data_IF_298001822730
#
_entry.id   IF_298001822730
#
_cell.length_a   1.000
_cell.length_b   1.000
_cell.length_c   1.000
_cell.angle_alpha   90.00
_cell.angle_beta   90.00
_cell.angle_gamma   90.00
#
_symmetry.space_group_name_H-M   'P 1'
#
loop_
_entity.id
_entity.type
_entity.pdbx_description
1 polymer ?
#
# COMPACT_ATOMS: atom_id res chain seq x y z
N UNK A 1 55.11 -13.69 52.90
CA UNK A 1 54.75 -14.32 51.72
C UNK A 1 53.85 -13.67 51.32
N UNK A 2 53.89 -12.36 50.63
CA UNK A 2 52.89 -11.30 49.65
C UNK A 2 52.43 -11.81 48.68
N UNK A 3 51.42 -12.50 48.10
CA UNK A 3 50.90 -13.26 47.00
C UNK A 3 49.90 -11.53 46.33
N UNK A 4 50.44 -11.02 45.43
CA UNK A 4 49.94 -9.90 44.22
C UNK A 4 48.94 -10.77 43.27
N UNK A 5 47.73 -10.27 43.65
CA UNK A 5 46.42 -10.80 42.50
C UNK A 5 46.44 -9.49 41.55
N UNK A 6 46.59 -9.43 40.67
CA UNK A 6 46.52 -9.43 39.19
C UNK A 6 45.80 -9.35 38.46
N UNK A 7 44.49 -8.49 38.52
CA UNK A 7 42.87 -8.42 37.87
C UNK A 7 43.07 -8.14 36.70
N UNK A 8 42.98 -8.81 35.81
CA UNK A 8 42.76 -8.25 33.54
C UNK A 8 41.39 -7.81 33.99
N UNK A 9 41.62 -6.81 33.52
CA UNK A 9 40.42 -6.01 33.05
C UNK A 9 40.54 -6.24 31.43
N UNK A 10 39.24 -7.34 31.16
CA UNK A 10 38.88 -7.41 29.74
C UNK A 10 38.41 -6.38 29.29
N UNK A 11 38.28 -5.64 28.38
CA UNK A 11 37.69 -4.28 27.73
C UNK A 11 36.83 -5.42 26.91
N UNK A 12 35.18 -5.44 26.83
CA UNK A 12 34.68 -5.60 25.74
C UNK A 12 34.00 -4.50 24.74
N UNK A 13 34.90 -4.35 23.45
CA UNK A 13 34.37 -3.72 22.63
C UNK A 13 33.48 -3.99 22.05
N UNK A 14 32.01 -3.11 22.38
CA UNK A 14 30.94 -3.83 21.64
C UNK A 14 31.20 -2.68 19.82
N UNK A 15 31.45 -3.65 18.96
CA UNK A 15 30.94 -2.83 17.48
C UNK A 15 29.68 -2.99 17.53
N UNK A 16 29.42 -1.73 17.46
CA UNK A 16 27.81 -1.40 17.01
C UNK A 16 28.24 -1.46 15.15
N UNK A 17 27.50 -2.66 15.10
CA UNK A 17 27.42 -3.05 13.44
C UNK A 17 25.74 -2.19 13.18
N UNK A 18 26.02 -1.94 12.12
CA UNK A 18 25.43 -0.82 11.35
C UNK A 18 24.48 -1.85 10.97
N UNK A 19 23.23 -2.20 11.16
CA UNK A 19 22.45 -2.87 10.29
C UNK A 19 21.99 -2.18 9.23
N UNK A 20 22.41 -2.19 7.62
CA UNK A 20 22.16 -1.83 6.54
C UNK A 20 20.91 -2.76 6.01
N UNK A 21 19.60 -1.77 6.65
CA UNK A 21 18.43 -2.02 5.59
C UNK A 21 18.28 -2.18 4.26
N UNK A 22 18.77 -3.26 3.78
CA UNK A 22 18.49 -3.50 2.36
C UNK A 22 17.34 -2.75 1.96
N UNK A 23 17.22 -1.32 1.23
CA UNK A 23 16.30 -0.67 0.30
C UNK A 23 15.88 -1.14 -0.55
N UNK A 24 14.93 -1.74 -0.38
CA UNK A 24 13.75 -1.88 -1.56
C UNK A 24 13.02 -1.16 -2.37
N UNK A 25 12.84 -1.16 -3.66
CA UNK A 25 12.99 -0.12 -4.14
C UNK A 25 11.80 1.04 -3.81
N UNK A 26 12.21 2.44 -4.44
CA UNK A 26 12.05 3.76 -3.70
C UNK A 26 10.79 4.06 -4.61
N UNK A 27 9.68 3.82 -4.26
CA UNK A 27 9.06 5.00 -4.45
C UNK A 27 8.87 5.83 -3.45
N UNK A 28 9.50 6.96 -3.01
CA UNK A 28 9.86 8.31 -2.06
C UNK A 28 8.67 8.30 -1.76
N UNK A 29 7.92 8.98 -0.64
CA UNK A 29 7.04 9.43 -0.58
C UNK A 29 6.41 10.53 -1.03
N UNK A 30 5.31 10.55 -1.51
CA UNK A 30 5.41 11.85 -2.07
C UNK A 30 5.92 13.13 -1.64
N UNK A 31 6.58 13.91 -2.76
CA UNK A 31 7.33 15.00 -2.19
C UNK A 31 6.01 16.45 -2.84
N UNK A 32 4.86 15.81 -3.24
CA UNK A 32 3.88 16.78 -3.50
C UNK A 32 3.30 17.63 -2.64
N UNK A 33 3.16 19.47 -2.38
CA UNK A 33 2.34 19.84 -1.56
C UNK A 33 0.73 19.07 -0.86
N UNK A 34 0.64 19.09 0.09
CA UNK A 34 -0.53 18.18 0.87
C UNK A 34 -1.90 19.76 0.53
N UNK A 35 -2.48 19.39 -0.40
CA UNK A 35 -3.56 19.81 -1.02
C UNK A 35 -4.93 19.78 0.39
N UNK A 36 -6.04 20.85 0.97
CA UNK A 36 -7.00 20.81 1.36
C UNK A 36 -7.58 19.68 1.14
N UNK A 37 -8.66 19.60 2.16
CA UNK A 37 -9.80 18.81 1.73
C UNK A 37 -10.15 19.10 0.56
N UNK A 38 -11.07 18.11 -0.11
CA UNK A 38 -11.81 18.79 -1.82
C UNK A 38 -10.64 19.01 -2.85
N UNK A 39 -9.28 19.49 -2.54
CA UNK A 39 -8.47 19.74 -3.25
C UNK A 39 -7.69 18.45 -3.77
N UNK A 40 -7.04 18.52 -5.02
CA UNK A 40 -6.11 17.45 -5.53
C UNK A 40 -4.95 18.55 -6.01
N UNK A 41 -3.53 17.91 -6.20
CA UNK A 41 -2.75 18.21 -6.48
C UNK A 41 -2.86 17.91 -8.28
N UNK A 42 -2.78 19.47 -8.93
CA UNK A 42 -2.48 18.80 -10.70
C UNK A 42 -1.20 19.54 -10.84
N UNK A 43 -0.88 18.80 -11.74
CA UNK A 43 0.90 18.54 -12.19
C UNK A 43 0.73 19.76 -13.51
N UNK A 44 -0.38 20.28 -14.10
CA UNK A 44 0.00 21.02 -15.01
C UNK A 44 0.07 21.93 -14.52
N UNK A 45 -0.71 22.81 -13.53
CA UNK A 45 -0.98 24.02 -13.04
C UNK A 45 0.09 23.85 -11.95
N UNK A 46 0.63 23.22 -11.42
CA UNK A 46 1.81 22.87 -10.20
C UNK A 46 1.23 23.58 -8.85
N UNK A 47 -0.35 23.36 -8.76
CA UNK A 47 -1.17 23.82 -7.48
C UNK A 47 -2.07 23.21 -7.15
N UNK A 48 -2.99 23.22 -5.70
CA UNK A 48 -3.82 22.73 -5.73
C UNK A 48 -5.30 23.23 -6.35
N UNK A 49 -6.31 22.05 -6.65
CA UNK A 49 -7.26 22.72 -7.30
C UNK A 49 -8.29 22.02 -6.76
N UNK A 50 -9.54 22.08 -6.58
CA UNK A 50 -10.90 21.80 -6.47
C UNK A 50 -11.26 20.43 -7.32
N UNK A 51 -11.36 19.59 -7.07
CA UNK A 51 -11.66 17.77 -7.33
C UNK A 51 -13.18 18.68 -8.18
N UNK A 52 -14.21 19.58 -7.93
CA UNK A 52 -14.97 19.84 -7.87
C UNK A 52 -15.28 20.80 -10.09
N UNK A 53 -13.91 21.14 -9.60
CA UNK A 53 -14.22 22.60 -10.86
C UNK A 53 -12.67 22.45 -11.66
N UNK A 54 -11.93 21.52 -11.97
CA UNK A 54 -11.21 20.73 -13.10
C UNK A 54 -11.93 19.64 -13.87
N UNK A 55 -11.68 19.64 -14.30
CA UNK A 55 -11.92 18.41 -15.88
C UNK A 55 -10.29 17.96 -15.36
N UNK A 56 -10.15 17.35 -14.54
CA UNK A 56 -8.83 16.77 -14.41
C UNK A 56 -8.75 14.94 -15.64
N UNK A 57 -7.73 14.68 -15.88
CA UNK A 57 -7.61 13.22 -16.77
C UNK A 57 -7.70 12.54 -15.63
N UNK A 58 -8.23 11.09 -15.91
CA UNK A 58 -8.66 9.88 -14.95
C UNK A 58 -6.77 10.00 -14.29
N UNK A 59 -6.15 9.56 -14.92
CA UNK A 59 -4.58 9.33 -14.14
C UNK A 59 -4.13 10.41 -13.22
N UNK A 60 -4.22 11.69 -13.16
CA UNK A 60 -4.18 12.48 -12.64
C UNK A 60 -5.15 12.29 -11.41
N UNK A 61 -6.23 11.94 -11.47
CA UNK A 61 -7.16 11.49 -10.55
C UNK A 61 -6.71 10.62 -9.45
N UNK A 62 -5.98 9.51 -10.29
CA UNK A 62 -5.49 8.22 -9.75
C UNK A 62 -4.32 8.58 -8.69
N UNK A 63 -3.51 8.97 -9.38
CA UNK A 63 -2.37 9.60 -8.92
C UNK A 63 -2.51 10.16 -7.23
N UNK A 64 -3.67 11.35 -7.24
CA UNK A 64 -4.37 11.73 -5.81
C UNK A 64 -4.95 11.43 -5.40
N UNK A 65 -5.43 10.48 -5.51
CA UNK A 65 -6.36 9.10 -4.77
C UNK A 65 -5.58 7.83 -4.18
N UNK A 66 -4.37 7.97 -5.08
CA UNK A 66 -2.52 6.88 -4.09
C UNK A 66 -2.38 7.64 -3.09
N UNK A 67 -2.05 8.87 -2.78
CA UNK A 67 -1.49 10.28 -2.13
C UNK A 67 -2.46 10.13 -0.96
N UNK A 68 -3.75 10.43 -1.54
CA UNK A 68 -4.76 10.63 -0.55
C UNK A 68 -5.16 9.00 1.05
N UNK A 69 -5.10 8.25 0.17
CA UNK A 69 -5.37 6.95 0.27
C UNK A 69 -4.30 6.38 1.32
N UNK A 70 -2.94 6.43 0.76
CA UNK A 70 -1.46 6.42 1.69
C UNK A 70 -1.67 6.97 2.66
N UNK A 71 -2.11 8.44 2.87
CA UNK A 71 -1.80 9.28 3.68
C UNK A 71 -3.32 9.04 4.95
N UNK A 72 -3.73 7.97 4.83
CA UNK A 72 -5.03 7.81 5.74
C UNK A 72 -6.11 9.06 5.23
N UNK A 73 -6.29 9.69 4.67
CA UNK A 73 -6.87 10.81 3.95
C UNK A 73 -8.59 9.87 3.30
N UNK A 74 -9.08 9.04 3.85
CA UNK A 74 -9.87 8.01 3.17
C UNK A 74 -11.60 9.05 3.23
N UNK A 75 -11.63 9.93 3.41
CA UNK A 75 -13.03 10.88 3.16
C UNK A 75 -12.59 11.86 1.84
N UNK A 76 -11.25 12.57 1.97
CA UNK A 76 -11.02 13.03 0.68
C UNK A 76 -10.57 11.72 -0.49
N UNK A 77 -10.29 10.68 -0.25
CA UNK A 77 -9.71 9.57 -1.25
C UNK A 77 -11.45 9.23 -1.96
N UNK A 78 -12.33 9.51 -0.95
CA UNK A 78 -13.57 9.15 -1.76
C UNK A 78 -14.38 9.81 -2.58
N UNK A 79 -14.15 11.06 -2.33
CA UNK A 79 -14.28 12.20 -3.08
C UNK A 79 -13.57 12.49 -4.73
N UNK A 80 -12.59 11.72 -4.34
CA UNK A 80 -11.62 11.73 -5.89
C UNK A 80 -12.23 10.45 -6.34
N UNK A 81 -12.27 9.32 -5.69
CA UNK A 81 -13.36 8.07 -6.49
C UNK A 81 -14.26 8.44 -7.63
N UNK A 82 -15.26 9.34 -6.55
CA UNK A 82 -16.43 9.84 -7.20
C UNK A 82 -16.41 10.25 -8.39
N UNK A 83 -15.60 10.49 -9.08
CA UNK A 83 -14.94 11.48 -9.78
C UNK A 83 -14.83 10.87 -11.14
N UNK A 84 -13.98 9.29 -10.74
CA UNK A 84 -13.30 8.61 -11.87
C UNK A 84 -14.13 7.85 -11.93
N UNK A 85 -14.29 7.05 -13.28
CA UNK A 85 -15.35 6.41 -14.13
C UNK A 85 -15.27 4.86 -13.17
N UNK A 86 -16.62 4.45 -12.62
CA UNK A 86 -17.19 3.65 -11.67
C UNK A 86 -16.67 2.44 -12.05
N UNK A 87 -16.51 1.67 -13.20
CA UNK A 87 -16.20 0.72 -13.78
C UNK A 87 -14.87 0.06 -14.02
N UNK A 88 -14.05 1.39 -13.92
CA UNK A 88 -12.50 1.10 -13.89
C UNK A 88 -12.08 0.56 -12.95
N UNK A 89 -11.24 -0.51 -13.52
CA UNK A 89 -10.57 -1.36 -12.77
C UNK A 89 -9.41 -0.99 -11.13
N UNK A 90 -8.93 0.05 -11.33
CA UNK A 90 -8.06 0.78 -10.07
C UNK A 90 -9.17 2.12 -9.58
N UNK A 91 -10.44 1.92 -10.01
CA UNK A 91 -11.35 2.74 -9.07
C UNK A 91 -11.91 1.88 -8.26
N UNK A 92 -12.40 0.85 -8.94
CA UNK A 92 -12.72 -0.76 -8.09
C UNK A 92 -11.59 -1.08 -6.94
N UNK A 93 -10.44 -0.87 -7.66
CA UNK A 93 -9.42 -1.41 -6.09
C UNK A 93 -9.41 -0.16 -5.55
N UNK A 94 -9.62 0.86 -5.92
CA UNK A 94 -9.48 1.68 -4.66
C UNK A 94 -10.62 1.81 -3.36
N UNK A 95 -11.45 1.84 -4.11
CA UNK A 95 -13.24 1.73 -3.34
C UNK A 95 -12.97 0.51 -2.61
N UNK A 96 -12.29 -0.49 -3.31
CA UNK A 96 -11.98 -1.95 -2.37
C UNK A 96 -11.03 -1.58 -0.64
N UNK A 97 -10.08 -0.88 -1.52
CA UNK A 97 -8.99 -0.47 -0.26
C UNK A 97 -9.16 0.19 0.78
N UNK A 98 -10.14 1.77 0.41
CA UNK A 98 -10.60 2.47 1.21
C UNK A 98 -11.80 1.98 2.32
N UNK A 99 -12.77 1.30 1.62
CA UNK A 99 -13.46 0.11 2.28
C UNK A 99 -12.85 -0.98 3.46
N UNK A 100 -11.88 -1.50 3.15
CA UNK A 100 -11.14 -2.40 4.18
C UNK A 100 -10.25 -1.74 5.17
N UNK A 101 -10.08 -0.23 4.49
CA UNK A 101 -9.53 0.58 5.74
C UNK A 101 -9.61 0.84 6.77
N UNK A 102 -11.28 1.23 6.59
CA UNK A 102 -12.47 1.98 7.57
C UNK A 102 -13.62 0.56 8.20
N UNK A 103 -12.76 -0.55 7.70
CA UNK A 103 -13.48 -1.39 7.93
C UNK A 103 -14.34 -2.43 7.33
N UNK A 104 -15.08 -2.37 6.75
CA UNK A 104 -16.08 -2.72 5.80
C UNK A 104 -15.44 -3.61 4.90
N UNK A 105 -15.21 -4.92 5.51
CA UNK A 105 -14.60 -5.77 4.50
C UNK A 105 -15.24 -6.52 3.52
N UNK A 106 -16.82 -6.64 3.95
CA UNK A 106 -17.80 -7.26 2.87
C UNK A 106 -18.17 -6.45 1.63
N UNK A 107 -18.02 -5.07 2.11
CA UNK A 107 -17.91 -3.83 0.69
C UNK A 107 -16.69 -3.80 -0.34
N UNK A 108 -15.34 -3.91 0.81
CA UNK A 108 -13.78 -4.15 -0.06
C UNK A 108 -13.67 -5.65 -1.26
N UNK A 109 -14.25 -6.77 -0.71
CA UNK A 109 -14.20 -8.01 -0.96
C UNK A 109 -14.59 -7.84 -2.50
N UNK A 110 -16.31 -7.60 -2.33
CA UNK A 110 -16.97 -7.05 -3.23
C UNK A 110 -16.27 -6.27 -4.43
N UNK A 111 -15.41 -4.93 -3.99
CA UNK A 111 -15.00 -4.25 -4.78
C UNK A 111 -13.74 -4.97 -5.70
N UNK A 112 -12.89 -5.45 -5.06
CA UNK A 112 -12.06 -6.13 -5.29
C UNK A 112 -11.64 -7.09 -6.46
N UNK A 113 -13.98 -8.24 -6.00
CA UNK A 113 -13.91 -8.97 -7.30
C UNK A 113 -14.27 -8.24 -8.10
N UNK A 114 -14.98 -7.77 -8.56
CA UNK A 114 -15.51 -6.76 -9.63
C UNK A 114 -14.17 -5.85 -10.08
N UNK A 115 -13.21 -5.59 -9.45
CA UNK A 115 -12.05 -4.76 -10.41
C UNK A 115 -11.55 -6.12 -10.85
N UNK A 116 -11.26 -7.52 -10.55
CA UNK A 116 -11.00 -8.55 -11.36
C UNK A 116 -11.32 -9.25 -12.28
N UNK A 117 -13.01 -8.73 -12.27
CA UNK A 117 -13.77 -9.13 -13.26
C UNK A 117 -13.52 -8.18 -14.38
N UNK A 118 -13.17 -7.24 -14.17
CA UNK A 118 -12.99 -5.73 -15.42
C UNK A 118 -11.58 -6.35 -15.75
N UNK A 119 -10.78 -6.42 -14.61
CA UNK A 119 -9.03 -6.72 -15.19
C UNK A 119 -8.84 -7.78 -14.59
N UNK A 120 -8.49 -9.39 -14.88
CA UNK A 120 -8.23 -10.51 -14.18
C UNK A 120 -6.74 -10.17 -13.77
N UNK A 121 -5.76 -9.57 -14.71
CA UNK A 121 -4.31 -9.10 -14.60
C UNK A 121 -4.18 -8.32 -13.47
N UNK A 122 -4.75 -7.33 -12.49
CA UNK A 122 -4.99 -6.40 -11.57
C UNK A 122 -4.38 -7.19 -10.47
N UNK A 123 -3.04 -7.01 -10.77
CA UNK A 123 -2.12 -7.78 -9.71
C UNK A 123 -2.19 -6.62 -8.39
N UNK A 124 -2.42 -5.65 -8.12
CA UNK A 124 -2.93 -4.92 -6.90
C UNK A 124 -3.98 -4.97 -6.39
N UNK A 125 -5.18 -5.31 -7.00
CA UNK A 125 -6.98 -5.87 -6.53
C UNK A 125 -5.86 -7.11 -6.01
N UNK A 126 -5.13 -7.96 -6.75
CA UNK A 126 -5.12 -9.57 -5.95
C UNK A 126 -4.39 -9.22 -4.26
N UNK A 127 -3.07 -8.07 -4.78
CA UNK A 127 -2.10 -7.56 -3.46
C UNK A 127 -3.49 -7.14 -2.05
N UNK A 128 -4.19 -6.47 -2.26
CA UNK A 128 -5.21 -5.70 -1.53
C UNK A 128 -6.02 -6.99 -0.97
N UNK A 129 -6.54 -7.65 -2.16
CA UNK A 129 -7.76 -8.71 -1.40
C UNK A 129 -7.36 -9.74 -0.74
N UNK A 130 -6.63 -10.37 -1.36
CA UNK A 130 -4.98 -11.37 -0.51
C UNK A 130 -4.74 -10.83 1.21
N UNK A 131 -4.82 -9.39 1.18
CA UNK A 131 -4.25 -8.71 2.75
C UNK A 131 -5.36 -8.64 3.29
N UNK A 132 -6.62 -8.78 2.23
CA UNK A 132 -8.01 -8.87 3.20
C UNK A 132 -8.16 -10.38 3.50
N UNK A 133 -7.97 -11.38 3.25
CA UNK A 133 -8.60 -12.66 3.77
C UNK A 133 -7.17 -12.82 4.41
N UNK A 134 -5.91 -12.56 4.64
CA UNK A 134 -4.74 -12.89 5.88
C UNK A 134 -5.71 -11.98 7.03
N UNK A 135 -6.53 -10.73 7.20
CA UNK A 135 -6.66 -10.07 7.75
C UNK A 135 -8.29 -11.05 8.93
N UNK A 136 -8.94 -12.12 7.39
CA UNK A 136 -10.18 -12.79 8.14
C UNK A 136 -9.57 -14.65 8.51
N UNK A 137 -8.10 -14.45 8.65
CA UNK A 137 -7.42 -15.95 8.76
C UNK A 137 -7.87 -16.49 7.57
N UNK A 138 -8.33 -16.08 6.13
CA UNK A 138 -8.35 -17.34 5.18
C UNK A 138 -7.15 -17.16 4.37
N UNK A 139 -6.28 -18.15 4.80
CA UNK A 139 -5.07 -18.34 4.09
C UNK A 139 -4.83 -18.68 3.29
N UNK A 140 -5.64 -19.49 2.57
CA UNK A 140 -5.62 -20.53 1.33
C UNK A 140 -6.05 -19.76 0.61
N UNK A 141 -6.93 -18.78 0.54
CA UNK A 141 -7.83 -17.83 -0.50
C UNK A 141 -6.29 -16.69 -0.11
N UNK A 142 -5.74 -16.67 0.46
CA UNK A 142 -4.61 -15.42 0.21
C UNK A 142 -3.46 -15.71 -0.62
N UNK A 143 -3.31 -16.82 -0.36
CA UNK A 143 -1.93 -18.00 -1.15
C UNK A 143 -2.65 -18.08 -2.58
N UNK A 144 -3.73 -18.24 -2.69
CA UNK A 144 -4.23 -18.14 -4.19
C UNK A 144 -4.24 -16.89 -5.02
N UNK A 145 -4.66 -15.61 -4.16
CA UNK A 145 -4.46 -14.86 -4.68
C UNK A 145 -2.60 -14.34 -4.91
N UNK A 146 -1.77 -15.05 -4.67
CA UNK A 146 -0.30 -14.53 -4.49
C UNK A 146 0.32 -15.51 -5.64
N UNK A 147 -0.32 -16.73 -5.86
CA UNK A 147 0.16 -17.10 -7.12
C UNK A 147 -0.79 -16.79 -8.37
N UNK A 148 -2.03 -16.11 -8.75
CA UNK A 148 -2.73 -15.51 -9.80
C UNK A 148 -1.56 -14.35 -9.59
N UNK A 149 -0.93 -13.70 -8.70
CA UNK A 149 -0.02 -12.74 -9.06
C UNK A 149 0.97 -13.13 -9.92
N UNK A 150 1.42 -14.15 -9.81
CA UNK A 150 2.67 -15.00 -10.38
C UNK A 150 2.34 -15.23 -12.01
N UNK A 151 1.16 -15.92 -12.24
CA UNK A 151 0.71 -15.80 -13.14
C UNK A 151 0.09 -14.90 -14.41
N UNK A 152 0.26 -13.79 -13.52
CA UNK A 152 -0.23 -12.17 -14.28
C UNK A 152 1.23 -11.18 -14.36
N UNK A 153 2.48 -12.10 -13.96
CA UNK A 153 3.78 -11.71 -13.84
C UNK A 153 3.80 -10.46 -12.80
N UNK A 154 3.26 -10.58 -12.40
CA UNK A 154 3.35 -10.16 -11.05
C UNK A 154 4.68 -10.13 -9.85
N UNK A 155 5.79 -10.98 -10.25
CA UNK A 155 6.85 -11.47 -9.35
C UNK A 155 7.68 -10.53 -9.25
N UNK A 156 8.59 -9.93 -8.04
CA UNK A 156 8.80 -8.40 -8.01
C UNK A 156 8.72 -7.88 -7.54
N UNK A 157 7.46 -7.73 -8.10
CA UNK A 157 6.51 -6.34 -7.74
C UNK A 157 6.35 -5.81 -6.27
N UNK A 158 5.66 -4.62 -6.01
CA UNK A 158 5.54 -4.36 -4.66
C UNK A 158 4.42 -5.31 -4.22
N UNK A 159 3.15 -5.21 -5.31
CA UNK A 159 1.81 -5.82 -4.79
C UNK A 159 2.41 -7.23 -4.48
N UNK A 160 2.97 -8.27 -5.07
CA UNK A 160 3.54 -9.54 -4.86
C UNK A 160 4.31 -9.41 -3.44
N UNK A 161 5.12 -8.52 -3.29
CA UNK A 161 6.13 -8.90 -1.73
C UNK A 161 5.33 -8.32 -0.83
N UNK A 162 4.49 -7.61 -1.07
CA UNK A 162 3.25 -6.72 0.46
C UNK A 162 2.55 -8.30 0.84
N UNK A 163 1.69 -8.69 -0.32
CA UNK A 163 1.12 -10.29 0.17
C UNK A 163 1.82 -10.98 0.52
N UNK A 164 3.08 -11.34 0.05
CA UNK A 164 3.86 -12.35 0.15
C UNK A 164 4.06 -12.10 2.31
N UNK A 165 4.51 -11.09 2.75
CA UNK A 165 4.96 -10.27 3.52
C UNK A 165 3.84 -10.60 4.72
N UNK A 166 2.41 -10.33 4.09
CA UNK A 166 1.47 -10.32 4.83
C UNK A 166 0.99 -12.03 5.35
N UNK A 167 0.93 -12.64 4.05
CA UNK A 167 0.96 -14.68 4.78
C UNK A 167 1.90 -14.95 5.57
N UNK A 168 3.30 -14.54 5.62
CA UNK A 168 4.46 -14.70 6.67
C UNK A 168 3.80 -13.98 8.20
N UNK A 169 3.53 -13.47 7.76
CA UNK A 169 3.32 -12.84 9.39
C UNK A 169 2.21 -11.94 10.09
N UNK A 170 1.25 -12.67 8.86
CA UNK A 170 0.24 -11.87 9.87
C UNK A 170 -0.43 -10.41 10.03
N UNK A 171 0.48 -9.91 9.40
CA UNK A 171 0.26 -8.00 9.61
C UNK A 171 0.30 -7.78 8.14
N UNK A 172 -0.89 -7.07 7.53
CA UNK A 172 -0.97 -6.45 6.70
C UNK A 172 -0.53 -4.88 6.59
N UNK A 173 0.36 -4.41 5.47
CA UNK A 173 0.98 -2.90 5.25
C UNK A 173 -0.14 -1.85 4.90
N UNK A 174 0.29 -0.84 5.48
CA UNK A 174 -0.20 0.46 4.96
C UNK A 174 0.90 0.97 4.56
N UNK A 175 1.26 1.56 3.28
CA UNK A 175 2.20 2.18 2.69
C UNK A 175 3.09 2.95 4.09
#
# INVERSE_FOLDING_TARGET
MKSILLASAVTFSLAAGAAMAAGGGDETAPTKPKCKSGEVYDKKTKSCVSTSRHNLDTDALYENLRELAYAGRYDDAKEVLAQMPADDDRTLTYYGFVNRKLGDMDAAMTYYARALEVNPANILARSYMGQGFVTQGKMTEAIEQLRAIWDYDGKGTWAEASLRDAIQTGTTYNY
#
